data_IF_484104603655
#
_entry.id   IF_484104603655
#
_cell.length_a   1.000
_cell.length_b   1.000
_cell.length_c   1.000
_cell.angle_alpha   90.00
_cell.angle_beta   90.00
_cell.angle_gamma   90.00
#
_symmetry.space_group_name_H-M   'P 1'
#
loop_
_entity.id
_entity.type
_entity.pdbx_description
1 polymer ?
#
# COMPACT_ATOMS: atom_id res chain seq x y z
N UNK A 1 -10.47 38.81 -9.51
CA UNK A 1 -11.06 37.01 -10.32
C UNK A 1 -10.92 35.97 -9.58
N UNK A 2 -11.58 35.60 -8.28
CA UNK A 2 -11.41 34.97 -7.19
C UNK A 2 -10.84 33.50 -7.87
N UNK A 3 -10.00 32.39 -8.00
CA UNK A 3 -9.99 31.06 -8.36
C UNK A 3 -10.67 30.52 -7.62
N UNK A 4 -11.98 30.10 -7.69
CA UNK A 4 -12.56 28.88 -7.09
C UNK A 4 -11.56 28.11 -7.30
N UNK A 5 -11.27 27.33 -5.88
CA UNK A 5 -10.51 25.79 -5.79
C UNK A 5 -11.62 25.07 -6.17
N UNK A 6 -11.58 24.24 -7.08
CA UNK A 6 -12.53 23.38 -7.41
C UNK A 6 -12.17 22.14 -6.46
N UNK A 7 -13.57 22.13 -5.40
CA UNK A 7 -13.68 21.32 -4.64
C UNK A 7 -13.25 19.49 -4.88
N UNK A 8 -12.24 19.03 -4.41
CA UNK A 8 -12.04 17.53 -4.96
C UNK A 8 -12.94 17.12 -4.28
N UNK A 9 -13.67 16.12 -5.09
CA UNK A 9 -14.78 14.92 -4.57
C UNK A 9 -14.03 13.93 -3.67
N UNK A 10 -14.90 13.42 -2.75
CA UNK A 10 -14.76 12.66 -1.31
C UNK A 10 -14.51 11.30 -2.39
N UNK A 11 -13.96 10.50 -1.76
CA UNK A 11 -13.69 9.25 -1.95
C UNK A 11 -13.83 8.63 -0.46
N UNK A 12 -14.97 7.84 -0.67
CA UNK A 12 -15.08 6.68 0.63
C UNK A 12 -15.17 5.22 0.15
N UNK A 13 -14.18 4.33 0.77
CA UNK A 13 -14.26 3.06 0.25
C UNK A 13 -14.65 1.90 1.54
N UNK A 14 -15.09 1.52 0.91
CA UNK A 14 -16.12 -0.29 2.10
C UNK A 14 -15.12 -1.08 1.76
N UNK A 15 -14.01 -1.27 2.51
CA UNK A 15 -13.19 -2.45 2.40
C UNK A 15 -13.76 -4.04 3.31
N UNK A 16 -13.54 -4.69 2.52
CA UNK A 16 -13.84 -5.70 3.17
C UNK A 16 -12.62 -7.20 3.18
N UNK A 17 -12.55 -8.36 3.73
CA UNK A 17 -11.16 -9.12 3.28
C UNK A 17 -12.24 -10.07 2.31
N UNK A 18 -13.48 -10.98 1.63
CA UNK A 18 -13.50 -11.55 1.29
C UNK A 18 -14.75 -10.62 0.46
N UNK A 19 -15.43 -11.79 -0.60
CA UNK A 19 -17.02 -10.95 -0.90
C UNK A 19 -18.07 -11.78 0.01
N UNK A 20 -19.03 -11.41 -0.02
CA UNK A 20 -20.27 -11.93 0.46
C UNK A 20 -20.36 -11.67 2.43
N UNK A 21 -19.06 -10.04 2.55
CA UNK A 21 -18.94 -9.62 3.97
C UNK A 21 -19.99 -8.86 4.14
N UNK A 22 -20.61 -8.33 2.76
CA UNK A 22 -21.57 -7.02 2.97
C UNK A 22 -21.51 -5.97 2.83
N UNK A 23 -19.91 -5.71 1.98
CA UNK A 23 -19.70 -4.31 1.58
C UNK A 23 -20.88 -3.53 0.31
N UNK A 24 -21.37 -4.48 -0.35
CA UNK A 24 -22.45 -3.21 -1.26
C UNK A 24 -23.55 -3.34 -0.67
N UNK A 25 -24.02 -3.99 0.63
CA UNK A 25 -24.91 -3.98 1.52
C UNK A 25 -25.12 -2.38 2.06
N UNK A 26 -24.07 -2.85 3.00
CA UNK A 26 -23.74 -1.26 3.75
C UNK A 26 -23.53 -0.16 2.77
N UNK A 27 -22.57 -0.52 1.80
CA UNK A 27 -22.37 1.08 1.07
C UNK A 27 -23.83 1.68 0.51
N UNK A 28 -25.14 0.93 0.14
CA UNK A 28 -25.80 1.11 -0.03
C UNK A 28 -27.01 1.51 0.71
N UNK A 29 -26.95 1.00 2.18
CA UNK A 29 -27.79 1.45 2.93
C UNK A 29 -27.09 3.20 3.61
N UNK A 30 -25.54 3.30 3.63
CA UNK A 30 -25.24 4.82 3.82
C UNK A 30 -25.38 6.04 2.31
N UNK A 31 -25.85 5.13 1.22
CA UNK A 31 -26.76 5.89 0.02
C UNK A 31 -27.81 6.25 0.66
N UNK A 32 -28.54 5.44 0.74
CA UNK A 32 -30.17 5.62 1.41
C UNK A 32 -29.93 6.70 2.41
N UNK A 33 -29.04 6.78 3.49
CA UNK A 33 -29.19 7.64 4.66
C UNK A 33 -28.59 8.68 4.32
N UNK A 34 -28.00 8.88 3.15
CA UNK A 34 -27.35 10.25 2.48
C UNK A 34 -28.76 10.87 1.72
N UNK A 35 -29.35 10.15 0.92
CA UNK A 35 -30.37 10.57 0.42
C UNK A 35 -31.55 11.01 1.00
N UNK A 36 -31.78 10.19 2.08
CA UNK A 36 -32.93 10.87 3.04
C UNK A 36 -32.83 11.77 4.04
N UNK A 37 -31.62 12.66 3.97
CA UNK A 37 -30.59 13.74 4.46
C UNK A 37 -30.67 14.95 3.53
N UNK A 38 -31.61 14.27 2.01
CA UNK A 38 -31.72 15.93 1.02
C UNK A 38 -30.37 15.38 0.48
N UNK A 39 -29.45 14.46 0.12
CA UNK A 39 -28.09 14.51 -0.60
C UNK A 39 -28.48 14.58 -1.95
N UNK A 40 -28.22 14.51 -3.27
CA UNK A 40 -28.33 14.25 -4.01
C UNK A 40 -27.74 13.18 -4.62
N UNK A 41 -27.54 11.67 -4.30
CA UNK A 41 -27.38 10.37 -4.65
C UNK A 41 -27.95 9.63 -6.00
N UNK A 42 -26.79 8.95 -6.98
CA UNK A 42 -27.13 8.17 -7.60
C UNK A 42 -26.65 7.06 -7.94
N UNK A 43 -26.68 5.67 -8.16
CA UNK A 43 -25.93 4.44 -8.76
C UNK A 43 -25.62 4.48 -9.83
N UNK A 44 -23.99 5.23 -9.60
CA UNK A 44 -23.02 4.86 -11.36
C UNK A 44 -23.03 3.76 -11.56
N UNK A 45 -23.11 2.62 -10.76
CA UNK A 45 -22.54 1.26 -10.94
C UNK A 45 -22.79 0.60 -9.83
N UNK A 46 -23.72 -0.60 -10.23
CA UNK A 46 -23.60 -1.85 -9.23
C UNK A 46 -24.40 -2.77 -9.47
N UNK A 47 -22.64 -4.02 -8.87
CA UNK A 47 -23.05 -5.30 -9.40
C UNK A 47 -24.16 -6.16 -8.71
N UNK A 48 -24.80 -6.58 -9.64
CA UNK A 48 -26.29 -7.35 -8.39
C UNK A 48 -25.63 -8.83 -7.87
N UNK A 49 -24.83 -8.60 -8.84
CA UNK A 49 -24.12 -10.64 -8.85
C UNK A 49 -25.35 -12.08 -8.26
N UNK A 50 -26.92 -11.51 -8.73
CA UNK A 50 -28.02 -12.62 -8.22
C UNK A 50 -28.44 -12.33 -7.00
N UNK A 51 -28.13 -11.50 -6.54
CA UNK A 51 -28.73 -11.24 -4.69
C UNK A 51 -29.78 -10.46 -5.05
N UNK A 52 -30.81 -10.92 -4.75
CA UNK A 52 -31.87 -10.47 -4.71
C UNK A 52 -32.40 -9.15 -3.82
N UNK A 53 -32.01 -9.31 -2.83
CA UNK A 53 -31.65 -8.48 -1.19
C UNK A 53 -30.50 -7.10 -1.64
N UNK A 54 -29.62 -7.41 -2.33
CA UNK A 54 -29.23 -5.78 -2.89
C UNK A 54 -29.22 -5.28 -3.55
N UNK A 55 -30.79 -6.07 -4.29
CA UNK A 55 -31.12 -5.50 -5.86
C UNK A 55 -32.44 -4.74 -5.09
N UNK A 56 -32.95 -5.27 -4.06
CA UNK A 56 -34.20 -4.49 -3.30
C UNK A 56 -33.30 -3.34 -2.73
N UNK A 57 -32.30 -2.58 -2.53
CA UNK A 57 -31.35 -2.15 -1.81
C UNK A 57 -31.20 -0.63 -2.57
N UNK A 58 -31.84 -1.41 -4.42
CA UNK A 58 -31.65 -0.33 -5.39
C UNK A 58 -32.67 0.70 -5.27
N UNK A 59 -33.77 0.11 -4.80
CA UNK A 59 -35.16 0.56 -4.53
C UNK A 59 -35.37 2.25 -4.67
N UNK A 60 -35.77 3.16 -4.85
CA UNK A 60 -35.60 4.40 -4.48
C UNK A 60 -34.47 5.23 -4.83
N UNK A 61 -33.49 4.55 -5.20
CA UNK A 61 -32.17 5.17 -5.48
C UNK A 61 -32.10 5.50 -6.99
N UNK A 62 -31.72 6.95 -7.59
CA UNK A 62 -31.67 6.94 -8.84
C UNK A 62 -30.95 6.15 -9.72
N UNK A 63 -30.59 5.59 -10.72
CA UNK A 63 -29.94 4.30 -11.42
C UNK A 63 -28.99 5.17 -12.92
N UNK A 64 -28.23 5.28 -12.75
CA UNK A 64 -27.77 5.45 -14.26
C UNK A 64 -27.52 4.61 -15.21
N UNK A 65 -28.19 4.13 -16.15
CA UNK A 65 -28.17 3.28 -17.54
C UNK A 65 -26.89 3.20 -17.63
N UNK A 66 -26.01 2.31 -17.58
CA UNK A 66 -25.10 1.32 -18.33
C UNK A 66 -25.15 1.36 -19.59
N UNK A 67 -23.52 1.75 -20.03
CA UNK A 67 -23.18 2.10 -20.87
C UNK A 67 -22.99 0.30 -21.66
N UNK A 68 -24.08 0.22 -23.15
CA UNK A 68 -23.50 -1.32 -23.72
C UNK A 68 -22.17 -1.26 -25.10
N UNK A 69 -21.20 -1.57 -24.63
CA UNK A 69 -20.26 -1.75 -25.79
C UNK A 69 -19.97 -3.57 -25.99
N UNK A 70 -20.41 -3.53 -27.61
CA UNK A 70 -19.60 -4.30 -28.60
C UNK A 70 -17.86 -4.86 -28.83
N UNK A 71 -17.70 -5.82 -27.97
CA UNK A 71 -16.54 -6.88 -28.08
C UNK A 71 -16.29 -7.95 -28.58
N UNK A 72 -15.55 -8.16 -29.16
CA UNK A 72 -15.63 -9.54 -30.05
C UNK A 72 -16.68 -10.12 -30.34
N UNK A 73 -18.26 -9.83 -30.50
CA UNK A 73 -19.10 -10.20 -31.12
C UNK A 73 -20.19 -10.52 -30.04
N UNK A 74 -19.63 -10.16 -28.68
CA UNK A 74 -20.42 -10.09 -27.58
C UNK A 74 -20.48 -8.71 -26.92
N UNK A 75 -21.82 -9.01 -26.19
CA UNK A 75 -22.15 -7.38 -25.39
C UNK A 75 -22.04 -7.19 -24.22
N UNK A 76 -21.33 -6.08 -23.46
CA UNK A 76 -20.99 -5.76 -22.61
C UNK A 76 -21.65 -4.91 -22.05
N UNK A 77 -21.56 -4.81 -20.50
CA UNK A 77 -22.51 -3.73 -19.83
C UNK A 77 -21.48 -2.56 -19.23
N UNK A 78 -21.45 -1.71 -18.93
CA UNK A 78 -19.84 -1.18 -18.10
C UNK A 78 -20.53 0.65 -17.37
N UNK A 79 -19.88 0.72 -16.60
CA UNK A 79 -20.57 2.25 -16.37
C UNK A 79 -20.44 3.37 -17.29
N UNK A 80 -21.44 4.25 -17.61
CA UNK A 80 -21.17 5.48 -18.46
C UNK A 80 -20.67 6.57 -17.16
N UNK A 81 -19.96 6.87 -16.80
CA UNK A 81 -19.02 7.77 -16.60
C UNK A 81 -19.37 9.09 -16.86
N UNK A 82 -19.28 9.63 -18.67
CA UNK A 82 -19.90 10.45 -19.14
C UNK A 82 -21.28 10.75 -18.76
N UNK A 83 -22.10 10.30 -18.65
CA UNK A 83 -23.63 10.30 -18.16
C UNK A 83 -23.54 10.52 -16.98
N UNK A 84 -23.01 10.31 -15.99
CA UNK A 84 -23.04 10.36 -14.33
C UNK A 84 -22.33 11.77 -14.65
N UNK A 85 -21.29 12.34 -14.97
CA UNK A 85 -20.90 13.48 -14.92
C UNK A 85 -21.84 15.07 -15.36
N UNK A 86 -22.74 14.30 -17.01
CA UNK A 86 -23.28 14.83 -17.48
C UNK A 86 -24.90 15.65 -16.49
N UNK A 87 -25.11 14.40 -15.66
CA UNK A 87 -26.16 14.10 -14.15
C UNK A 87 -25.27 15.22 -12.91
N UNK A 88 -24.65 15.16 -12.76
CA UNK A 88 -23.57 16.36 -11.84
C UNK A 88 -24.14 16.00 -10.13
N UNK A 89 -24.39 14.49 -10.03
CA UNK A 89 -25.32 13.97 -8.34
C UNK A 89 -23.94 14.60 -7.84
N UNK A 90 -24.37 14.55 -5.90
CA UNK A 90 -23.30 15.17 -5.25
C UNK A 90 -21.87 13.93 -4.75
N UNK A 91 -23.23 12.77 -4.86
CA UNK A 91 -22.83 11.64 -4.29
C UNK A 91 -23.26 10.56 -5.21
N UNK A 92 -21.84 9.85 -5.87
CA UNK A 92 -22.27 8.50 -7.31
C UNK A 92 -21.78 7.28 -6.16
N UNK A 93 -22.66 6.21 -6.34
CA UNK A 93 -22.63 4.74 -5.58
C UNK A 93 -21.91 3.89 -7.10
N UNK A 94 -20.56 3.31 -6.81
CA UNK A 94 -19.87 2.93 -7.94
C UNK A 94 -19.21 1.48 -7.12
N UNK A 95 -20.05 0.28 -7.59
CA UNK A 95 -19.62 -0.75 -6.77
C UNK A 95 -18.65 -1.43 -8.09
N UNK A 96 -17.68 -2.60 -7.16
CA UNK A 96 -16.73 -3.48 -7.91
C UNK A 96 -15.36 -2.00 -8.43
N UNK A 97 -14.69 -1.45 -7.46
CA UNK A 97 -13.73 -0.66 -7.93
C UNK A 97 -12.30 -0.41 -8.60
N UNK A 98 -12.46 -2.13 -8.41
CA UNK A 98 -10.84 -2.79 -8.92
C UNK A 98 -10.99 -3.36 -10.48
N UNK A 99 -12.55 -3.35 -11.07
CA UNK A 99 -12.52 -3.50 -12.15
C UNK A 99 -11.84 -3.23 -13.21
N UNK A 100 -11.62 -4.31 -14.15
CA UNK A 100 -10.84 -4.32 -15.47
C UNK A 100 -11.82 -3.92 -16.83
N UNK A 101 -11.72 -2.47 -17.02
CA UNK A 101 -13.03 -1.90 -18.01
C UNK A 101 -12.95 -2.58 -19.48
N UNK A 102 -14.08 -2.59 -19.89
CA UNK A 102 -14.18 -3.86 -20.98
C UNK A 102 -13.09 -3.12 -22.15
N UNK A 103 -12.90 -4.03 -22.44
CA UNK A 103 -11.95 -3.08 -24.07
C UNK A 103 -12.44 -2.34 -24.87
N UNK A 104 -12.42 -1.43 -25.44
CA UNK A 104 -13.10 -0.07 -26.21
C UNK A 104 -13.47 0.83 -24.87
N UNK A 105 -13.17 0.44 -23.52
CA UNK A 105 -13.26 2.11 -23.13
C UNK A 105 -12.39 2.83 -22.65
N UNK A 106 -12.76 4.24 -22.03
CA UNK A 106 -11.77 5.25 -23.04
C UNK A 106 -10.55 5.14 -21.48
N UNK A 107 -11.22 4.23 -20.15
CA UNK A 107 -10.32 3.79 -19.62
C UNK A 107 -9.63 2.29 -18.82
N UNK A 108 -8.73 1.56 -18.76
CA UNK A 108 -8.87 0.38 -18.58
C UNK A 108 -8.95 -0.44 -17.02
N UNK A 109 -9.02 0.96 -16.30
CA UNK A 109 -9.57 0.32 -15.17
C UNK A 109 -11.03 1.23 -14.28
N UNK A 110 -11.66 0.83 -13.60
CA UNK A 110 -12.97 1.84 -12.86
C UNK A 110 -12.14 2.38 -11.67
N UNK A 111 -11.07 2.26 -11.06
CA UNK A 111 -10.99 3.39 -10.70
C UNK A 111 -10.45 4.69 -10.87
N UNK A 112 -9.66 4.11 -12.27
CA UNK A 112 -9.72 5.66 -13.11
C UNK A 112 -10.74 6.58 -13.81
N UNK A 113 -11.85 5.74 -13.80
CA UNK A 113 -13.35 6.47 -14.18
C UNK A 113 -13.97 6.99 -12.67
N UNK A 114 -13.57 6.37 -11.50
CA UNK A 114 -14.06 6.85 -10.26
C UNK A 114 -12.86 8.52 -10.28
N UNK A 115 -11.12 8.57 -10.28
CA UNK A 115 -10.74 10.06 -10.08
C UNK A 115 -11.35 10.65 -10.78
N UNK A 116 -12.11 10.61 -12.26
CA UNK A 116 -12.71 11.60 -13.08
C UNK A 116 -13.94 11.96 -12.39
N UNK A 117 -14.29 11.28 -11.47
CA UNK A 117 -15.84 11.75 -10.87
C UNK A 117 -15.44 12.39 -10.22
N UNK A 118 -13.95 12.07 -9.16
CA UNK A 118 -13.75 12.67 -8.14
C UNK A 118 -13.37 14.03 -8.41
N UNK A 119 -12.51 13.98 -9.09
CA UNK A 119 -11.91 16.02 -10.07
C UNK A 119 -13.01 16.79 -10.68
N UNK A 120 -14.40 15.98 -10.83
CA UNK A 120 -14.86 16.75 -11.13
C UNK A 120 -16.50 17.58 -10.06
N UNK A 121 -15.68 16.94 -8.81
CA UNK A 121 -16.35 17.42 -7.56
C UNK A 121 -17.31 15.99 -7.02
N UNK A 122 -17.71 15.23 -7.47
CA UNK A 122 -18.50 14.43 -7.23
C UNK A 122 -17.98 13.36 -5.93
N UNK A 123 -18.90 13.48 -4.84
CA UNK A 123 -17.92 12.29 -3.94
C UNK A 123 -18.45 10.66 -4.40
N UNK A 124 -17.57 9.94 -4.10
CA UNK A 124 -17.93 8.67 -4.54
C UNK A 124 -17.75 7.36 -3.66
N UNK A 125 -18.28 6.66 -3.54
CA UNK A 125 -18.95 5.32 -2.68
C UNK A 125 -18.67 4.38 -3.11
N UNK A 126 -17.54 3.65 -2.63
CA UNK A 126 -16.85 2.14 -3.72
C UNK A 126 -17.13 1.27 -2.47
N UNK A 127 -16.82 -0.31 -3.22
CA UNK A 127 -16.35 -1.29 -2.75
C UNK A 127 -15.10 -2.01 -3.05
N UNK A 128 -14.33 -2.43 -1.94
CA UNK A 128 -13.39 -3.08 -2.58
C UNK A 128 -12.79 -4.19 -1.52
N UNK A 129 -12.46 -5.34 -2.22
CA UNK A 129 -11.49 -6.60 -1.18
C UNK A 129 -10.20 -6.36 -1.14
N UNK A 130 -9.27 -6.22 0.19
CA UNK A 130 -7.81 -6.39 0.68
C UNK A 130 -7.10 -6.82 -0.23
N UNK A 131 -7.26 -8.11 -0.71
CA UNK A 131 -6.81 -8.66 -1.57
C UNK A 131 -6.28 -8.82 -2.78
N UNK A 132 -6.81 -7.20 -3.67
CA UNK A 132 -6.42 -6.90 -4.79
C UNK A 132 -5.32 -5.94 -4.20
N UNK A 133 -5.13 -5.48 -3.24
CA UNK A 133 -3.77 -4.35 -2.87
C UNK A 133 -2.92 -5.18 -4.04
N UNK A 134 -2.21 -4.13 -4.69
CA UNK A 134 -0.86 -4.67 -5.10
C UNK A 134 0.51 -5.04 -4.47
N UNK A 135 0.70 -4.40 -2.90
CA UNK A 135 1.26 -4.88 -1.96
C UNK A 135 1.06 -6.02 -1.21
N UNK A 136 -0.16 -6.59 -1.25
CA UNK A 136 -0.20 -7.57 -0.23
C UNK A 136 -0.51 -8.48 -1.11
N UNK A 137 -0.26 -8.63 -2.32
CA UNK A 137 -0.35 -10.05 -3.85
C UNK A 137 0.90 -11.22 -3.11
N UNK A 138 1.75 -10.78 -2.64
CA UNK A 138 2.81 -11.60 -2.48
C UNK A 138 2.37 -12.88 -1.35
N UNK A 139 2.05 -11.86 -0.27
CA UNK A 139 1.54 -11.85 0.85
C UNK A 139 0.50 -13.14 1.31
N UNK A 140 -0.08 -12.68 0.20
CA UNK A 140 -1.69 -13.49 -0.24
C UNK A 140 -1.53 -14.48 -0.70
N UNK A 141 -0.67 -14.74 -2.15
CA UNK A 141 0.08 -15.88 -2.37
C UNK A 141 0.54 -17.25 -1.23
N UNK A 142 1.25 -16.23 -0.95
CA UNK A 142 2.12 -17.22 0.49
C UNK A 142 1.03 -18.15 1.64
N UNK A 143 0.12 -17.24 1.90
CA UNK A 143 -0.85 -17.87 2.93
C UNK A 143 -1.70 -18.44 2.05
N UNK A 144 -2.35 -18.19 1.06
CA UNK A 144 -4.20 -19.10 0.45
C UNK A 144 -3.49 -19.88 -0.81
N UNK A 145 -2.04 -19.51 -1.09
CA UNK A 145 -1.69 -20.11 -2.93
C UNK A 145 -2.66 -19.84 -3.94
N UNK A 146 -3.58 -18.55 -3.90
CA UNK A 146 -4.12 -18.08 -4.74
C UNK A 146 -3.72 -16.54 -5.55
N UNK A 147 -3.56 -16.40 -6.99
CA UNK A 147 -2.87 -15.45 -7.02
C UNK A 147 -3.89 -14.78 -7.81
N UNK A 148 -3.76 -13.49 -7.16
CA UNK A 148 -4.84 -12.91 -7.89
C UNK A 148 -4.34 -11.81 -8.89
N UNK A 149 -5.13 -11.76 -9.99
CA UNK A 149 -4.58 -11.12 -10.95
C UNK A 149 -5.17 -9.74 -11.30
N UNK A 150 -6.43 -8.98 -10.82
CA UNK A 150 -6.96 -8.01 -10.91
C UNK A 150 -6.53 -7.08 -9.69
N UNK A 151 -5.16 -6.24 -9.89
CA UNK A 151 -4.89 -5.45 -9.03
C UNK A 151 -5.22 -4.08 -8.70
N UNK A 152 -5.23 -3.49 -7.43
CA UNK A 152 -5.47 -2.06 -7.74
C UNK A 152 -3.89 -1.84 -6.75
N UNK A 153 -2.99 -0.26 -7.39
CA UNK A 153 -2.13 0.54 -6.82
C UNK A 153 -2.59 0.99 -5.55
N UNK A 154 -1.88 0.67 -4.12
CA UNK A 154 -1.70 1.06 -2.93
C UNK A 154 -1.95 2.68 -2.58
N UNK A 155 -1.41 3.50 -3.68
CA UNK A 155 -1.76 4.51 -3.56
C UNK A 155 -3.00 5.29 -3.92
N UNK A 156 -3.98 4.59 -4.98
CA UNK A 156 -5.51 4.55 -5.01
C UNK A 156 -6.06 4.85 -3.62
N UNK A 157 -5.94 3.65 -2.54
CA UNK A 157 -6.88 3.30 -1.65
C UNK A 157 -6.56 4.93 -0.66
N UNK A 158 -5.48 4.82 -0.53
CA UNK A 158 -4.58 6.04 -0.06
C UNK A 158 -4.85 7.33 -0.06
N UNK A 159 -5.91 7.64 -1.33
CA UNK A 159 -6.39 8.88 -1.51
C UNK A 159 -7.99 8.82 -1.12
N UNK A 160 -8.29 7.28 -0.54
CA UNK A 160 -9.70 7.71 0.07
C UNK A 160 -9.75 8.40 1.42
N UNK A 161 -10.89 9.19 1.33
CA UNK A 161 -10.69 10.24 2.61
C UNK A 161 -11.67 9.44 3.69
N UNK A 162 -12.03 8.45 3.50
CA UNK A 162 -12.95 7.40 4.27
C UNK A 162 -12.83 6.17 3.64
N UNK A 163 -11.98 5.04 4.96
CA UNK A 163 -11.96 3.64 4.61
C UNK A 163 -12.94 2.81 5.61
N UNK A 164 -13.57 2.53 5.35
CA UNK A 164 -14.80 1.62 6.67
C UNK A 164 -14.70 0.32 6.06
N UNK A 165 -14.07 -0.38 7.30
CA UNK A 165 -13.98 -2.07 7.27
C UNK A 165 -15.30 -2.88 7.85
N UNK A 166 -15.63 -3.35 6.57
CA UNK A 166 -16.99 -4.16 6.40
C UNK A 166 -16.60 -5.37 7.08
N UNK A 167 -16.69 -6.21 7.86
CA UNK A 167 -16.22 -7.36 8.62
C UNK A 167 -17.49 -8.58 9.21
N UNK A 168 -16.94 -9.92 8.74
CA UNK A 168 -17.93 -10.95 9.25
C UNK A 168 -17.03 -12.19 9.56
N UNK A 169 -17.33 -12.75 10.80
CA UNK A 169 -16.56 -13.79 11.25
C UNK A 169 -16.19 -14.43 10.42
N UNK A 170 -15.69 -15.55 9.78
CA UNK A 170 -14.96 -16.40 8.68
C UNK A 170 -16.34 -17.46 9.10
N UNK A 171 -16.41 -18.14 9.93
CA UNK A 171 -17.49 -19.21 9.94
C UNK A 171 -18.97 -18.41 9.55
N UNK A 172 -19.32 -17.64 9.61
CA UNK A 172 -20.45 -16.48 9.23
C UNK A 172 -20.68 -16.78 8.00
N UNK A 173 -19.33 -16.12 7.19
CA UNK A 173 -19.12 -15.94 5.47
C UNK A 173 -19.31 -17.47 5.01
N UNK A 174 -18.84 -18.61 6.01
CA UNK A 174 -19.14 -19.74 4.84
C UNK A 174 -20.58 -20.55 4.67
N UNK A 175 -21.04 -20.29 6.41
CA UNK A 175 -22.56 -21.15 6.24
C UNK A 175 -22.91 -19.37 5.31
N UNK A 176 -22.91 -18.54 4.85
CA UNK A 176 -23.59 -17.75 4.11
C UNK A 176 -23.46 -18.59 2.61
N UNK A 177 -22.15 -18.74 2.18
CA UNK A 177 -21.19 -19.56 0.70
C UNK A 177 -22.26 -21.08 1.07
N UNK A 178 -22.62 -21.67 2.05
CA UNK A 178 -23.04 -22.98 1.90
C UNK A 178 -24.94 -22.85 1.97
N UNK A 179 -25.02 -21.62 2.13
CA UNK A 179 -26.53 -20.78 1.86
C UNK A 179 -26.93 -21.07 0.31
N UNK A 180 -25.64 -20.56 -0.75
CA UNK A 180 -25.92 -20.36 -1.84
C UNK A 180 -26.03 -18.81 -2.13
N UNK A 181 -26.15 -17.86 -0.80
CA UNK A 181 -26.13 -16.45 -1.13
C UNK A 181 -25.11 -15.49 -1.93
N UNK A 182 -23.87 -16.61 -1.69
CA UNK A 182 -22.74 -15.58 -2.17
C UNK A 182 -22.34 -15.44 -3.93
N UNK A 183 -22.16 -17.06 -3.94
CA UNK A 183 -21.87 -17.10 -5.41
C UNK A 183 -23.23 -18.48 -6.03
N UNK A 184 -23.92 -17.99 -6.90
CA UNK A 184 -24.35 -19.44 -7.66
C UNK A 184 -23.58 -20.86 -7.18
N UNK A 185 -24.11 -21.69 -7.28
CA UNK A 185 -23.64 -23.12 -7.03
C UNK A 185 -22.69 -23.46 -7.60
N UNK A 186 -23.23 -23.18 -9.54
CA UNK A 186 -21.33 -23.44 -10.60
C UNK A 186 -20.40 -22.80 -10.26
N UNK A 187 -20.41 -21.84 -9.89
CA UNK A 187 -19.34 -21.22 -9.82
C UNK A 187 -18.28 -21.04 -8.71
N UNK A 188 -19.29 -21.35 -7.21
CA UNK A 188 -19.13 -21.83 -6.14
C UNK A 188 -17.81 -23.10 -5.88
N UNK A 189 -17.92 -24.19 -6.86
CA UNK A 189 -17.34 -24.89 -6.48
C UNK A 189 -15.69 -24.76 -7.11
N UNK A 190 -14.91 -24.67 -7.85
CA UNK A 190 -13.48 -24.47 -8.02
C UNK A 190 -13.43 -23.51 -7.20
N UNK A 191 -13.63 -22.37 -6.54
CA UNK A 191 -13.75 -21.42 -5.84
C UNK A 191 -13.63 -21.57 -4.36
N UNK A 192 -14.24 -22.22 -4.00
CA UNK A 192 -14.39 -23.04 -3.01
C UNK A 192 -13.09 -23.72 -2.18
N UNK A 193 -12.83 -24.73 -3.06
CA UNK A 193 -11.84 -25.61 -2.78
C UNK A 193 -10.62 -25.51 -2.26
N UNK A 194 -9.90 -24.05 -2.65
CA UNK A 194 -9.04 -23.32 -2.40
C UNK A 194 -8.74 -22.11 -1.46
N UNK A 195 -10.00 -20.78 -1.99
CA UNK A 195 -9.83 -19.58 -1.54
C UNK A 195 -10.92 -19.44 -0.46
N UNK A 196 -12.01 -20.51 -0.22
CA UNK A 196 -13.03 -20.02 1.27
C UNK A 196 -12.65 -21.20 2.49
N UNK A 197 -11.30 -21.35 3.01
CA UNK A 197 -11.46 -22.22 4.15
C UNK A 197 -10.89 -21.21 4.95
N UNK A 198 -11.44 -21.90 6.05
CA UNK A 198 -11.00 -21.20 6.93
C UNK A 198 -10.29 -20.18 7.90
N UNK A 199 -8.85 -21.20 7.54
CA UNK A 199 -7.70 -19.90 7.34
C UNK A 199 -7.35 -19.38 6.63
N UNK A 200 -7.97 -19.66 5.44
CA UNK A 200 -7.12 -18.48 4.34
C UNK A 200 -8.06 -17.09 4.84
N UNK A 201 -9.15 -17.15 5.32
CA UNK A 201 -10.62 -16.05 5.27
C UNK A 201 -9.72 -15.43 6.86
N UNK A 202 -9.57 -16.31 7.67
CA UNK A 202 -8.62 -15.46 8.89
C UNK A 202 -7.56 -14.64 8.45
N UNK A 203 -6.59 -14.94 7.49
CA UNK A 203 -5.98 -14.60 7.40
C UNK A 203 -6.23 -13.10 6.64
N UNK A 204 -6.96 -13.15 5.03
CA UNK A 204 -7.17 -11.96 5.02
C UNK A 204 -8.06 -10.75 5.58
N UNK A 205 -8.78 -11.67 6.90
CA UNK A 205 -9.59 -11.17 7.51
C UNK A 205 -8.48 -9.72 8.65
N UNK A 206 -7.75 -10.70 9.15
CA UNK A 206 -6.39 -10.24 9.79
C UNK A 206 -5.61 -8.91 8.73
N UNK A 207 -5.40 -9.10 7.59
CA UNK A 207 -4.65 -8.10 6.51
C UNK A 207 -5.90 -6.95 6.18
N UNK A 208 -7.32 -7.22 6.12
CA UNK A 208 -8.10 -6.05 6.01
C UNK A 208 -8.14 -5.10 7.83
N UNK A 209 -7.81 -5.31 8.67
CA UNK A 209 -7.74 -4.93 9.89
C UNK A 209 -6.85 -3.86 9.85
N UNK A 210 -5.62 -4.80 9.52
CA UNK A 210 -4.68 -4.10 9.41
C UNK A 210 -4.49 -2.63 8.41
N UNK A 211 -4.91 -3.11 7.52
CA UNK A 211 -5.19 -2.21 6.24
C UNK A 211 -6.01 -1.06 6.49
N UNK A 212 -7.39 -1.21 7.32
CA UNK A 212 -7.88 -0.33 8.04
C UNK A 212 -7.85 0.57 9.01
N UNK A 213 -6.74 -0.12 9.85
CA UNK A 213 -6.27 1.10 10.56
C UNK A 213 -5.22 1.37 10.34
N UNK A 214 -4.19 1.24 9.43
CA UNK A 214 -3.27 1.78 8.47
C UNK A 214 -3.47 3.24 7.69
N UNK A 215 -5.17 3.02 7.25
CA UNK A 215 -5.99 4.11 6.83
C UNK A 215 -6.44 5.09 7.62
N UNK A 216 -6.63 4.89 9.07
CA UNK A 216 -6.56 5.75 10.33
C UNK A 216 -5.67 6.78 10.74
N UNK A 217 -4.83 5.77 10.31
CA UNK A 217 -3.37 6.64 10.75
C UNK A 217 -3.01 7.46 9.85
N UNK A 218 -3.05 7.36 8.79
CA UNK A 218 -2.24 7.97 8.03
C UNK A 218 -3.54 9.42 7.83
N UNK A 219 -4.52 9.50 8.25
CA UNK A 219 -5.34 10.78 8.44
C UNK A 219 -5.43 11.43 9.41
N UNK A 220 -4.16 11.72 10.51
CA UNK A 220 -4.01 12.61 11.97
C UNK A 220 -3.30 13.61 10.80
N UNK A 221 -3.53 14.78 10.72
CA UNK A 221 -3.14 15.81 10.57
C UNK A 221 -2.24 16.16 11.27
N UNK A 222 -0.80 17.07 11.12
CA UNK A 222 0.00 17.43 11.63
C UNK A 222 -0.79 19.44 12.17
N UNK A 223 -1.61 19.17 13.21
CA UNK A 223 -2.45 20.26 13.74
C UNK A 223 -1.22 21.17 14.57
N UNK A 224 -0.08 22.05 14.32
CA UNK A 224 -0.25 23.21 14.95
C UNK A 224 -0.07 24.51 13.59
N UNK A 225 -1.05 25.06 13.39
CA UNK A 225 -0.49 26.28 12.18
C UNK A 225 0.18 27.37 12.79
N UNK A 226 0.09 27.49 13.96
CA UNK A 226 0.88 28.72 14.67
C UNK A 226 2.43 28.71 14.68
N UNK A 227 3.05 28.16 14.68
CA UNK A 227 4.92 27.88 14.36
C UNK A 227 5.06 28.30 13.44
N UNK A 228 4.62 29.65 12.01
CA UNK A 228 5.07 29.57 10.86
C UNK A 228 5.68 31.00 10.94
N UNK A 229 6.11 31.49 11.80
CA UNK A 229 7.14 32.38 12.61
C UNK A 229 8.35 32.83 13.58
N UNK A 230 9.60 31.75 12.34
CA UNK A 230 10.75 32.21 12.86
C UNK A 230 11.64 31.35 11.95
N UNK A 231 12.37 32.34 11.39
CA UNK A 231 13.50 32.49 10.17
C UNK A 231 14.74 31.60 10.45
N UNK A 232 14.78 30.16 10.55
CA UNK A 232 15.92 29.36 10.15
C UNK A 232 15.12 27.82 10.46
N UNK A 233 15.42 26.88 9.46
CA UNK A 233 15.18 25.10 9.46
C UNK A 233 15.93 24.93 10.70
N UNK A 234 16.11 24.98 11.52
CA UNK A 234 17.01 23.90 12.60
C UNK A 234 15.56 22.41 12.14
N UNK A 235 15.93 21.28 11.54
CA UNK A 235 15.60 20.47 11.78
C UNK A 235 15.29 19.79 13.31
N UNK A 236 13.93 19.81 13.72
CA UNK A 236 13.26 19.21 14.86
C UNK A 236 11.59 19.16 14.80
N UNK A 237 11.46 18.08 13.53
CA UNK A 237 9.90 18.07 13.27
C UNK A 237 10.44 16.48 12.79
N UNK A 238 9.79 15.85 13.64
CA UNK A 238 10.34 14.32 14.32
C UNK A 238 10.01 13.29 12.99
N UNK A 239 10.16 13.63 11.55
CA UNK A 239 10.40 12.45 10.92
C UNK A 239 11.30 10.88 11.20
N UNK A 240 10.62 9.78 10.44
CA UNK A 240 11.91 8.86 10.64
C UNK A 240 12.90 8.85 9.34
N UNK A 241 14.00 9.13 9.29
CA UNK A 241 15.65 8.98 9.07
C UNK A 241 16.09 7.67 8.49
N UNK A 242 16.21 6.75 8.00
CA UNK A 242 17.28 5.82 8.32
C UNK A 242 18.34 5.96 6.87
N UNK A 243 19.42 5.18 8.02
CA UNK A 243 21.01 5.42 7.60
C UNK A 243 20.96 3.62 6.92
N UNK A 244 21.41 4.01 5.91
CA UNK A 244 21.68 2.27 5.67
C UNK A 244 23.37 2.33 5.07
N UNK A 245 23.81 1.48 6.35
CA UNK A 245 25.36 1.14 5.67
C UNK A 245 25.58 0.34 4.47
N UNK A 246 26.18 0.92 3.64
CA UNK A 246 26.40 0.54 2.25
C UNK A 246 28.46 0.07 2.08
N UNK A 247 28.33 -0.92 1.40
CA UNK A 247 29.65 -1.60 1.41
C UNK A 247 30.04 -2.02 -0.06
N UNK A 248 31.62 -2.69 0.08
CA UNK A 248 31.74 -3.32 -1.65
C UNK A 248 30.84 -4.91 -1.36
N UNK A 249 30.45 -5.31 -0.55
CA UNK A 249 29.99 -6.53 -0.19
C UNK A 249 28.43 -6.70 -1.04
N UNK A 250 28.32 -7.65 -1.71
CA UNK A 250 27.26 -7.70 -2.33
C UNK A 250 26.26 -7.85 -1.38
N UNK A 251 25.44 -7.93 -0.19
CA UNK A 251 24.38 -7.98 1.01
C UNK A 251 24.17 -6.24 0.25
N UNK A 252 25.07 -5.39 0.25
CA UNK A 252 25.05 -3.47 0.12
C UNK A 252 23.35 -3.33 -0.74
N UNK A 253 23.37 -4.27 -1.91
CA UNK A 253 22.22 -4.07 -2.72
C UNK A 253 21.05 -4.79 -2.25
N UNK A 254 20.68 -6.02 -1.50
CA UNK A 254 19.81 -6.05 -0.95
C UNK A 254 19.57 -5.27 0.76
N UNK A 255 20.50 -4.30 1.36
CA UNK A 255 20.22 -3.84 1.88
C UNK A 255 19.55 -2.69 1.43
N UNK A 256 20.13 -2.05 0.21
CA UNK A 256 19.46 -0.91 -0.31
C UNK A 256 17.79 -0.87 -0.70
N UNK A 257 17.76 -2.18 -1.28
CA UNK A 257 16.09 -2.12 -2.01
C UNK A 257 14.95 -2.05 -0.54
N UNK A 258 16.08 -3.03 0.63
CA UNK A 258 15.13 -3.37 1.72
C UNK A 258 15.03 -1.98 2.89
N UNK A 259 16.31 -1.33 2.95
CA UNK A 259 15.81 0.37 3.28
C UNK A 259 15.36 1.05 2.60
N UNK A 260 15.32 1.32 1.51
CA UNK A 260 14.29 1.93 0.43
C UNK A 260 12.85 1.42 0.89
N UNK A 261 12.16 0.05 1.21
CA UNK A 261 11.33 -0.01 0.63
C UNK A 261 10.47 0.53 2.88
N UNK A 262 11.22 0.18 3.60
CA UNK A 262 11.10 0.73 5.19
C UNK A 262 11.16 1.98 5.08
N UNK A 263 11.94 3.23 4.65
CA UNK A 263 11.93 4.08 4.18
C UNK A 263 10.60 4.64 3.67
N UNK A 264 10.34 4.06 2.53
CA UNK A 264 8.54 4.58 1.95
C UNK A 264 7.74 3.91 3.05
N UNK A 265 7.65 3.09 3.48
CA UNK A 265 6.84 3.00 4.49
C UNK A 265 6.89 3.49 5.91
N UNK A 266 7.10 4.08 6.46
CA UNK A 266 7.47 5.06 7.72
C UNK A 266 7.71 6.36 7.48
N UNK A 267 7.11 6.23 5.79
CA UNK A 267 7.38 7.90 4.91
C UNK A 267 8.61 8.88 5.24
N UNK A 268 9.72 7.83 5.86
CA UNK A 268 11.16 8.49 6.49
C UNK A 268 12.22 8.73 5.19
N UNK A 269 13.00 9.52 5.63
CA UNK A 269 13.97 10.11 3.98
C UNK A 269 14.68 8.73 4.47
N UNK A 270 15.79 9.10 3.25
CA UNK A 270 16.59 7.68 3.51
C UNK A 270 18.09 8.02 2.80
N UNK A 271 19.24 7.88 4.14
CA UNK A 271 20.45 8.30 3.46
C UNK A 271 21.18 6.64 3.20
N UNK A 272 22.67 6.54 2.26
CA UNK A 272 23.66 5.86 2.09
C UNK A 272 24.81 6.13 2.01
N UNK A 273 25.32 5.50 3.14
CA UNK A 273 26.70 6.09 3.45
C UNK A 273 27.66 4.69 3.59
N UNK A 274 28.88 5.22 2.90
CA UNK A 274 30.31 4.51 2.92
C UNK A 274 31.13 4.86 3.86
N UNK A 275 32.02 4.36 5.04
CA UNK A 275 33.30 4.91 5.37
C UNK A 275 34.09 4.34 5.18
N UNK A 276 35.39 5.31 4.11
CA UNK A 276 36.61 4.79 4.05
C UNK A 276 37.70 5.21 4.91
N UNK A 277 38.34 3.97 5.22
CA UNK A 277 39.46 4.17 6.96
C UNK A 277 40.50 4.89 5.83
N UNK A 278 40.93 5.09 4.61
CA UNK A 278 42.26 5.77 4.04
C UNK A 278 41.81 6.73 3.25
N UNK A 279 42.54 7.93 2.24
CA UNK A 279 41.81 8.33 1.77
C UNK A 279 42.19 8.04 0.46
N UNK A 280 41.15 8.36 -0.46
CA UNK A 280 41.05 7.34 -1.88
C UNK A 280 41.04 6.41 -2.45
N UNK A 281 39.96 5.49 -1.18
CA UNK A 281 39.64 4.21 -1.25
C UNK A 281 41.24 3.07 -1.34
N UNK A 282 41.74 4.12 -1.02
CA UNK A 282 43.43 2.88 -1.14
C UNK A 282 43.08 1.60 -0.11
N UNK A 283 42.27 1.38 0.98
CA UNK A 283 41.59 -0.05 1.64
C UNK A 283 40.77 -0.67 0.96
N UNK A 284 40.69 -0.34 -0.41
CA UNK A 284 39.94 -1.32 -1.26
C UNK A 284 40.44 -1.45 -2.66
N UNK A 285 40.84 -2.75 -2.98
CA UNK A 285 41.05 -3.39 -4.43
C UNK A 285 40.06 -2.74 -5.39
N UNK A 286 40.83 -2.82 -7.01
CA UNK A 286 40.01 -2.38 -7.90
C UNK A 286 38.61 -2.95 -8.36
N UNK A 287 38.61 -4.46 -7.71
CA UNK A 287 36.87 -4.83 -8.25
C UNK A 287 36.01 -4.76 -6.73
N UNK A 288 36.57 -4.24 -5.59
CA UNK A 288 35.73 -3.61 -4.29
C UNK A 288 35.25 -1.87 -4.73
N UNK A 289 36.12 -1.39 -5.08
CA UNK A 289 35.89 -0.18 -5.65
C UNK A 289 34.97 -0.22 -6.71
N UNK A 290 34.71 -1.03 -7.83
CA UNK A 290 33.64 -1.34 -8.64
C UNK A 290 32.24 -1.64 -7.93
N UNK A 291 32.13 -2.26 -7.18
CA UNK A 291 31.15 -3.03 -6.72
C UNK A 291 30.71 -1.88 -5.42
N UNK A 292 31.78 -1.16 -5.31
CA UNK A 292 30.91 0.21 -3.93
C UNK A 292 30.28 0.96 -5.10
N UNK A 293 30.91 1.58 -5.77
CA UNK A 293 30.44 2.55 -6.85
C UNK A 293 28.84 1.85 -7.38
N UNK A 294 28.83 0.59 -7.99
CA UNK A 294 27.69 0.06 -8.58
C UNK A 294 26.57 0.34 -7.29
N UNK A 295 26.76 -0.12 -6.07
CA UNK A 295 25.63 0.18 -4.99
C UNK A 295 25.34 1.76 -4.83
N UNK A 296 26.29 2.84 -4.93
CA UNK A 296 26.31 4.12 -4.46
C UNK A 296 25.38 4.31 -5.47
N UNK A 297 25.68 4.27 -7.41
CA UNK A 297 24.84 4.06 -8.03
C UNK A 297 23.13 3.50 -8.26
N UNK A 298 23.26 2.70 -7.48
CA UNK A 298 21.80 1.55 -7.22
C UNK A 298 21.19 2.56 -6.34
N UNK A 299 22.15 3.14 -5.06
CA UNK A 299 21.35 3.80 -4.09
C UNK A 299 20.55 5.25 -4.88
N UNK A 300 21.58 6.10 -5.30
CA UNK A 300 20.89 6.85 -6.49
C UNK A 300 20.08 6.95 -7.46
N UNK A 301 19.67 5.63 -8.19
CA UNK A 301 18.79 5.68 -9.11
C UNK A 301 17.42 5.29 -8.07
N UNK A 302 17.48 5.20 -6.70
CA UNK A 302 16.59 4.85 -6.06
C UNK A 302 16.17 6.15 -5.48
N UNK A 303 16.60 7.33 -5.97
CA UNK A 303 16.53 8.26 -4.97
C UNK A 303 16.87 8.42 -3.30
N UNK A 304 17.71 7.33 -2.97
CA UNK A 304 18.34 7.50 -2.02
C UNK A 304 20.16 8.44 -1.86
N UNK A 305 19.64 9.76 -1.21
CA UNK A 305 20.94 10.30 -1.14
C UNK A 305 22.21 9.23 -0.49
N UNK A 306 23.45 9.72 -0.84
CA UNK A 306 24.89 8.70 -1.16
C UNK A 306 25.95 9.67 -0.44
N UNK A 307 26.69 8.86 0.54
CA UNK A 307 27.43 10.34 1.52
C UNK A 307 28.64 8.70 1.52
N UNK A 308 29.99 9.57 1.36
CA UNK A 308 31.47 9.02 1.20
C UNK A 308 31.73 9.38 2.62
N UNK A 309 31.89 8.89 3.92
CA UNK A 309 33.17 9.42 4.99
C UNK A 309 34.12 8.93 4.98
N UNK A 310 34.89 10.05 5.82
CA UNK A 310 36.59 9.59 6.10
C UNK A 310 36.15 9.47 7.43
N UNK A 311 36.88 8.46 8.59
CA UNK A 311 37.19 7.71 9.31
C UNK A 311 37.61 6.64 9.83
N UNK A 312 38.74 6.88 10.52
CA UNK A 312 39.57 5.54 11.26
C UNK A 312 38.86 4.69 11.90
N UNK A 313 37.80 4.69 12.40
CA UNK A 313 36.61 4.11 13.50
C UNK A 313 35.28 4.34 12.50
N UNK A 314 35.00 3.16 12.22
CA UNK A 314 33.30 2.89 11.28
C UNK A 314 32.54 2.97 11.82
N UNK A 315 32.23 2.44 13.12
CA UNK A 315 31.69 3.05 13.93
C UNK A 315 30.81 4.26 14.78
N UNK A 316 32.22 4.89 15.05
CA UNK A 316 31.77 6.19 16.04
C UNK A 316 31.94 7.24 14.66
N UNK A 317 32.31 7.46 13.37
CA UNK A 317 32.37 7.62 12.08
C UNK A 317 30.60 7.64 12.20
N UNK A 318 29.63 6.51 11.72
CA UNK A 318 28.59 6.36 11.51
C UNK A 318 27.57 6.94 12.55
N UNK A 319 27.88 6.89 13.64
CA UNK A 319 26.77 7.39 14.72
C UNK A 319 26.84 8.89 14.71
N UNK A 320 28.15 9.42 14.63
CA UNK A 320 28.16 10.69 14.48
C UNK A 320 27.69 11.35 13.07
N UNK A 321 27.80 11.29 12.21
CA UNK A 321 27.37 11.26 11.00
C UNK A 321 25.83 11.03 11.31
N UNK A 322 25.34 10.16 11.45
CA UNK A 322 24.08 9.58 12.24
C UNK A 322 23.01 11.04 12.89
N UNK A 323 23.57 11.02 13.96
CA UNK A 323 23.59 12.41 15.04
C UNK A 323 23.12 13.58 14.65
N UNK A 324 24.30 13.71 13.83
CA UNK A 324 24.34 15.68 13.08
C UNK A 324 23.25 15.41 11.75
N UNK A 325 22.76 13.87 11.44
CA UNK A 325 21.30 13.91 10.15
C UNK A 325 20.42 13.68 10.88
N UNK A 326 20.45 14.19 12.52
CA UNK A 326 18.97 13.25 12.82
C UNK A 326 18.48 12.30 12.48
N UNK A 327 19.14 11.06 12.09
CA UNK A 327 18.53 9.51 12.10
C UNK A 327 18.00 9.28 13.05
N UNK A 328 17.14 8.06 12.91
CA UNK A 328 16.39 7.66 13.63
C UNK A 328 16.63 6.08 13.71
N UNK A 329 17.20 5.31 12.36
CA UNK A 329 17.35 3.88 12.70
C UNK A 329 18.88 3.89 11.48
N UNK A 330 19.76 3.31 12.05
CA UNK A 330 20.59 2.44 11.04
C UNK A 330 20.51 1.43 10.64
N UNK A 331 20.53 1.08 9.53
CA UNK A 331 20.76 -0.28 8.81
C UNK A 331 21.89 -0.89 8.13
N UNK A 332 22.14 -1.90 8.87
CA UNK A 332 23.58 -2.67 8.83
C UNK A 332 23.40 -4.37 7.96
N UNK A 333 23.66 -4.27 6.93
CA UNK A 333 24.23 -6.17 6.18
C UNK A 333 24.32 -6.92 7.50
N UNK A 334 24.07 -8.36 7.04
CA UNK A 334 24.43 -9.37 7.73
C UNK A 334 26.07 -9.95 6.87
N UNK A 335 27.28 -9.93 7.72
CA UNK A 335 28.25 -10.16 6.68
C UNK A 335 28.24 -11.93 7.16
N UNK A 336 28.54 -11.97 5.70
CA UNK A 336 28.13 -13.91 5.23
C UNK A 336 29.58 -14.35 5.94
N UNK A 337 30.34 -13.78 5.98
CA UNK A 337 32.16 -14.19 6.14
C UNK A 337 32.25 -15.60 7.00
N UNK A 338 31.42 -15.28 8.03
CA UNK A 338 31.68 -16.51 9.36
C UNK A 338 30.36 -16.86 9.61
N UNK A 339 29.43 -18.10 9.72
CA UNK A 339 28.36 -18.22 10.33
C UNK A 339 28.40 -18.94 11.83
N UNK A 340 29.84 -19.17 12.23
CA UNK A 340 29.78 -19.03 13.93
C UNK A 340 29.98 -18.09 14.71
N UNK A 341 30.46 -17.30 14.11
CA UNK A 341 30.25 -15.24 14.64
C UNK A 341 28.90 -14.94 15.17
N UNK A 342 27.74 -15.73 14.72
CA UNK A 342 26.36 -15.36 15.49
C UNK A 342 26.23 -15.44 16.66
N UNK A 343 26.80 -16.08 17.60
CA UNK A 343 26.57 -15.76 18.85
C UNK A 343 27.80 -14.64 19.40
N UNK A 344 28.54 -14.44 18.39
CA UNK A 344 29.47 -12.97 18.85
C UNK A 344 29.38 -11.67 18.17
N UNK A 345 27.86 -11.12 17.95
CA UNK A 345 27.68 -10.05 16.68
C UNK A 345 29.34 -9.45 16.39
N UNK A 346 29.69 -9.31 15.48
CA UNK A 346 30.51 -8.51 14.48
C UNK A 346 31.24 -7.64 15.49
N UNK A 347 32.60 -7.53 15.68
CA UNK A 347 32.81 -6.25 16.40
C UNK A 347 32.24 -4.94 15.97
N UNK A 348 32.07 -4.66 14.46
CA UNK A 348 31.22 -3.61 14.53
C UNK A 348 30.09 -3.55 14.88
N UNK A 349 29.23 -4.29 14.62
CA UNK A 349 27.71 -4.42 15.31
C UNK A 349 27.83 -4.25 16.36
N UNK A 350 28.81 -4.98 17.76
CA UNK A 350 28.46 -4.64 18.95
C UNK A 350 28.88 -2.96 19.15
N UNK A 351 30.07 -2.68 18.73
CA UNK A 351 30.38 -1.13 19.04
C UNK A 351 29.31 -0.25 18.18
N UNK A 352 28.93 -0.28 17.42
CA UNK A 352 27.63 0.55 16.66
C UNK A 352 26.29 0.37 17.48
N UNK A 353 25.84 -0.79 18.10
CA UNK A 353 25.16 -0.81 19.08
C UNK A 353 25.45 -0.10 20.55
N UNK A 354 27.15 0.01 20.55
CA UNK A 354 27.15 0.10 22.34
C UNK A 354 27.09 1.64 21.75
N UNK A 355 27.72 2.36 20.98
CA UNK A 355 27.30 3.84 20.72
C UNK A 355 26.23 4.27 20.46
N UNK A 356 25.75 3.54 19.42
CA UNK A 356 23.79 4.22 19.13
C UNK A 356 22.85 3.85 20.31
N UNK A 357 23.00 4.84 20.99
CA UNK A 357 22.09 4.14 22.30
C UNK A 357 20.73 5.40 22.24
N UNK A 358 20.56 5.82 21.35
CA UNK A 358 19.27 7.16 21.12
C UNK A 358 18.55 6.68 19.75
N UNK A 359 19.61 5.49 18.77
CA UNK A 359 19.15 5.10 17.91
C UNK A 359 18.65 3.57 17.96
N UNK A 360 18.22 3.06 16.68
CA UNK A 360 17.08 1.82 16.23
C UNK A 360 18.32 1.45 15.54
N UNK A 361 18.79 -0.17 15.96
CA UNK A 361 20.05 -0.64 15.13
C UNK A 361 19.52 -2.10 14.39
N UNK A 362 19.17 -1.74 13.03
CA UNK A 362 18.50 -3.01 12.64
C UNK A 362 19.93 -3.89 11.66
N UNK A 363 19.86 -4.90 11.58
CA UNK A 363 20.38 -5.87 11.31
C UNK A 363 19.85 -6.68 10.28
N UNK A 364 19.68 -6.33 9.08
CA UNK A 364 19.21 -7.23 7.62
C UNK A 364 19.87 -8.32 7.24
N UNK A 365 19.14 -9.55 7.13
CA UNK A 365 19.87 -10.50 6.40
C UNK A 365 19.33 -10.60 5.15
N UNK A 366 20.49 -11.11 4.05
CA UNK A 366 19.41 -11.36 2.77
C UNK A 366 18.80 -12.84 2.45
N UNK A 367 17.95 -12.76 2.06
CA UNK A 367 16.79 -13.94 1.93
C UNK A 367 17.22 -14.54 0.66
N UNK A 368 18.13 -13.67 -0.58
CA UNK A 368 18.90 -14.30 -1.80
C UNK A 368 19.77 -15.56 -1.54
N UNK A 369 19.53 -16.78 -1.23
CA UNK A 369 19.82 -18.23 -1.63
C UNK A 369 19.34 -19.04 -0.48
N UNK A 370 18.85 -20.34 -0.84
CA UNK A 370 18.05 -20.94 -0.10
C UNK A 370 19.14 -21.98 0.45
N UNK A 371 18.96 -22.43 1.58
CA UNK A 371 19.50 -23.61 2.60
C UNK A 371 18.72 -24.80 1.49
N UNK A 372 20.24 -25.56 1.19
CA UNK A 372 19.66 -26.80 0.51
C UNK A 372 19.57 -27.88 1.94
N UNK A 373 18.09 -28.44 1.77
CA UNK A 373 18.28 -29.48 2.74
C UNK A 373 17.90 -29.54 4.38
N UNK A 374 16.74 -29.77 4.78
CA UNK A 374 16.23 -30.64 5.59
C UNK A 374 15.16 -31.23 5.42
#
# INVERSE_FOLDING_TARGET
MNGLAMKDGRLKVFLGYAAGVGKTYQMLTEAHDLRNRGVDVVIGYFEPHGRKEAIGLTEGLEVVPRRVLEYRGSRFEEMDTDAILRRHPQVAVVDEFLHTNVPGSLRLKRWEDVHVLLNAGVEVLTTMNVQHLESLNDQIWHSTGVRVRETIPDWVLKQAHEVVMVDLTPQALLNRLARGVVYPPERARAALENFFKESTLVALRELAMRQAAYAIESRLPDEDPLAAASPAPSSADGGERLLLVIGPDPSSAALIRRGRRVADYLRGECLAAYVSKKPDFRDLTSAERESLERHLNFARALRIETRILQGTDVAETLVSFARLNGVTQIFVARDKSNPLRFWFASAFVQRLVSLARDMQVTVAADRSIGHPGT
#
